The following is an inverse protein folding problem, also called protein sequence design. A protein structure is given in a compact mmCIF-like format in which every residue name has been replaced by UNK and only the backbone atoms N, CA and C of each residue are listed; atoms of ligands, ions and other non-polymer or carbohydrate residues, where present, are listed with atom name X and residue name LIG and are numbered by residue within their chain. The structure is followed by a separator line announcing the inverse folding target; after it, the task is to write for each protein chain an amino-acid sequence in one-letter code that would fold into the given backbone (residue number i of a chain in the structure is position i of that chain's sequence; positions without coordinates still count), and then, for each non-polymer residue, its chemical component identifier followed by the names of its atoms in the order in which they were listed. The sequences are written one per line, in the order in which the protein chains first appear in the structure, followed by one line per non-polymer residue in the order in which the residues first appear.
data_IF_366690805739
#
_entry.id   IF_366690805739
#
_cell.length_a   1.000
_cell.length_b   1.000
_cell.length_c   1.000
_cell.angle_alpha   90.00
_cell.angle_beta   90.00
_cell.angle_gamma   90.00
#
_symmetry.space_group_name_H-M   'P 1'
#
loop_
_entity.id
_entity.type
_entity.pdbx_description
1 polymer ?
#
# COMPACT_ATOMS: atom_id res chain seq x y z
N UNK A 1 13.11 -8.50 40.83
CA UNK A 1 12.03 -8.01 40.29
C UNK A 1 12.79 -6.86 39.23
N UNK A 2 13.30 -7.61 37.77
CA UNK A 2 14.47 -6.76 37.62
C UNK A 2 14.12 -5.37 36.40
N UNK A 3 14.85 -4.11 36.96
CA UNK A 3 14.38 -3.21 36.31
C UNK A 3 14.43 -3.18 35.28
N UNK A 4 13.59 -3.64 33.81
CA UNK A 4 14.10 -3.25 32.24
C UNK A 4 13.76 -1.93 31.98
N UNK A 5 14.82 -1.08 32.08
CA UNK A 5 15.04 -0.16 30.98
C UNK A 5 13.93 0.32 30.15
N UNK A 6 13.21 1.11 30.20
CA UNK A 6 12.01 1.31 29.35
C UNK A 6 12.57 1.75 28.32
N UNK A 7 12.59 1.24 26.88
CA UNK A 7 13.25 2.09 25.91
C UNK A 7 12.28 3.09 25.81
N UNK A 8 12.75 4.28 25.18
CA UNK A 8 11.92 5.92 25.45
C UNK A 8 10.68 5.37 23.90
N UNK A 9 10.06 5.76 24.16
CA UNK A 9 9.04 5.98 23.19
C UNK A 9 9.53 6.39 21.55
N UNK A 10 10.21 7.68 22.04
CA UNK A 10 10.88 8.18 20.94
C UNK A 10 12.19 6.92 20.09
N UNK A 11 12.18 6.46 20.57
CA UNK A 11 13.07 5.18 20.26
C UNK A 11 12.87 4.26 19.53
N UNK A 12 11.37 4.12 19.74
CA UNK A 12 10.55 3.02 19.49
C UNK A 12 9.64 3.55 17.97
N UNK A 13 9.43 5.12 18.36
CA UNK A 13 8.93 5.88 16.85
C UNK A 13 9.92 6.35 16.09
N UNK A 14 10.81 6.58 16.32
CA UNK A 14 12.19 6.94 15.22
C UNK A 14 12.36 5.48 14.34
N UNK A 15 12.17 4.47 14.68
CA UNK A 15 12.58 3.20 14.53
C UNK A 15 11.56 2.59 13.39
N UNK A 16 10.31 2.90 13.66
CA UNK A 16 8.81 2.82 12.92
C UNK A 16 9.00 3.98 11.49
N UNK A 17 9.28 4.98 12.25
CA UNK A 17 9.82 6.03 10.88
C UNK A 17 10.69 5.65 10.41
N UNK A 18 12.05 5.38 10.09
CA UNK A 18 12.93 4.69 9.77
C UNK A 18 12.69 3.78 8.69
N UNK A 19 11.98 2.79 9.00
CA UNK A 19 10.81 1.58 8.45
C UNK A 19 10.08 1.94 7.59
N UNK A 20 9.32 2.78 7.70
CA UNK A 20 8.72 3.57 6.79
C UNK A 20 9.54 4.10 5.82
N UNK A 21 9.91 5.36 5.71
CA UNK A 21 11.00 5.81 5.07
C UNK A 21 11.41 4.78 4.02
N UNK A 22 12.05 3.71 4.35
CA UNK A 22 12.37 2.51 3.51
C UNK A 22 11.92 2.26 2.54
N UNK A 23 10.65 1.59 2.75
CA UNK A 23 9.18 1.32 2.15
C UNK A 23 9.05 2.14 1.38
N UNK A 24 9.37 3.14 1.11
CA UNK A 24 9.06 4.16 -0.01
C UNK A 24 10.60 4.41 -0.91
N UNK A 25 11.25 3.69 -0.60
CA UNK A 25 12.41 3.89 -1.62
C UNK A 25 12.26 3.56 -3.04
N UNK A 26 11.52 2.86 -3.19
CA UNK A 26 10.55 2.39 -4.33
C UNK A 26 10.06 3.72 -5.68
N UNK A 27 9.28 4.38 -4.87
CA UNK A 27 8.61 5.74 -5.45
C UNK A 27 9.49 6.83 -6.36
N UNK A 28 9.04 7.11 -7.65
CA UNK A 28 9.74 7.36 -8.55
C UNK A 28 10.90 6.67 -9.06
N UNK A 29 10.97 5.24 -9.07
CA UNK A 29 12.33 4.43 -9.25
C UNK A 29 12.27 3.90 -10.48
N UNK A 30 10.89 3.17 -10.20
CA UNK A 30 10.00 1.68 -11.42
C UNK A 30 8.74 1.82 -11.37
N UNK A 31 8.33 0.44 -12.27
CA UNK A 31 7.02 0.40 -12.05
C UNK A 31 7.61 -1.24 -12.34
N UNK A 32 6.70 -2.06 -10.99
CA UNK A 32 6.61 -3.45 -11.55
C UNK A 32 5.37 -4.35 -12.90
N UNK A 33 5.78 -5.06 -13.16
CA UNK A 33 4.46 -5.64 -14.31
C UNK A 33 3.28 -5.07 -13.53
N UNK A 34 2.82 -5.97 -12.40
CA UNK A 34 1.60 -6.01 -12.11
C UNK A 34 0.98 -5.07 -11.35
N UNK A 35 1.86 -3.71 -11.03
CA UNK A 35 1.20 -2.75 -9.85
C UNK A 35 0.14 -1.99 -10.91
N UNK A 36 0.29 -1.49 -12.70
CA UNK A 36 -0.96 -1.41 -13.18
C UNK A 36 -1.99 -2.16 -13.11
N UNK A 37 -2.14 -3.10 -13.50
CA UNK A 37 -2.75 -4.24 -13.28
C UNK A 37 -3.92 -3.54 -12.19
N UNK A 38 -2.95 -4.07 -11.01
CA UNK A 38 -3.67 -3.62 -9.68
C UNK A 38 -4.09 -2.33 -9.42
N UNK A 39 -3.88 -1.23 -10.10
CA UNK A 39 -4.21 0.30 -10.24
C UNK A 39 -5.81 0.27 -10.65
N UNK A 40 -6.00 -0.51 -11.85
CA UNK A 40 -6.98 -1.03 -12.87
C UNK A 40 -7.64 -1.64 -12.08
N UNK A 41 -7.60 -2.84 -11.26
CA UNK A 41 -8.64 -3.31 -10.68
C UNK A 41 -9.12 -2.35 -9.89
N UNK A 42 -8.38 -1.66 -8.92
CA UNK A 42 -8.47 -0.83 -7.97
C UNK A 42 -9.65 0.77 -8.44
N UNK A 43 -9.35 0.69 -9.51
CA UNK A 43 -9.78 1.92 -10.09
C UNK A 43 -11.80 1.23 -10.60
N UNK A 44 -11.98 -0.15 -10.77
CA UNK A 44 -13.02 -0.74 -11.48
C UNK A 44 -13.40 -1.16 -9.61
N UNK A 45 -12.92 -1.80 -8.97
CA UNK A 45 -13.40 -1.51 -7.44
C UNK A 45 -14.25 -0.32 -6.94
N UNK A 46 -13.71 0.44 -7.00
CA UNK A 46 -14.08 2.00 -6.71
C UNK A 46 -15.59 2.45 -7.27
N UNK A 47 -15.16 2.64 -8.52
CA UNK A 47 -16.63 2.55 -9.57
C UNK A 47 -17.27 1.67 -9.14
N UNK A 48 -17.42 0.20 -8.69
CA UNK A 48 -18.38 -0.75 -8.36
C UNK A 48 -18.59 -0.31 -7.01
N UNK A 49 -18.41 0.27 -5.76
CA UNK A 49 -18.47 0.54 -4.80
C UNK A 49 -19.46 1.70 -4.55
N UNK A 50 -19.43 2.28 -5.87
CA UNK A 50 -19.70 3.89 -5.83
C UNK A 50 -20.58 4.01 -6.76
N UNK A 51 -21.24 2.66 -7.28
CA UNK A 51 -22.53 2.62 -8.57
C UNK A 51 -23.12 1.50 -6.98
N UNK A 52 -22.93 0.93 -6.09
CA UNK A 52 -23.45 0.09 -5.30
C UNK A 52 -24.04 -1.31 -6.41
N UNK A 53 -22.88 -1.52 -7.31
CA UNK A 53 -23.07 -2.63 -8.01
C UNK A 53 -22.07 -4.04 -7.23
N UNK A 54 -22.62 -4.38 -6.33
CA UNK A 54 -21.64 -5.27 -5.79
C UNK A 54 -21.71 -6.45 -6.84
N UNK A 55 -22.22 -7.23 -7.71
CA UNK A 55 -22.10 -8.29 -8.49
C UNK A 55 -20.73 -8.36 -9.13
N UNK A 56 -20.04 -6.53 -9.63
CA UNK A 56 -18.98 -5.99 -9.96
C UNK A 56 -17.86 -5.88 -9.20
N UNK A 57 -17.97 -6.59 -8.05
CA UNK A 57 -16.39 -6.06 -6.76
C UNK A 57 -15.41 -7.57 -7.32
N UNK A 58 -16.09 -8.65 -7.65
CA UNK A 58 -15.07 -9.59 -7.59
C UNK A 58 -14.62 -9.36 -8.93
N UNK A 59 -12.83 -8.59 -8.66
CA UNK A 59 -12.30 -8.59 -9.89
C UNK A 59 -11.67 -9.02 -10.19
N UNK A 60 -10.86 -10.42 -10.16
CA UNK A 60 -10.17 -11.61 -10.05
C UNK A 60 -10.51 -12.79 -9.19
N UNK A 61 -9.75 -14.37 -9.80
CA UNK A 61 -10.23 -14.95 -8.87
C UNK A 61 -9.32 -15.49 -7.59
N UNK A 62 -8.51 -14.61 -7.19
CA UNK A 62 -7.66 -14.27 -6.25
C UNK A 62 -8.26 -13.20 -4.97
N UNK A 63 -7.76 -13.64 -3.57
CA UNK A 63 -7.93 -12.29 -2.70
C UNK A 63 -7.66 -11.02 -3.20
N UNK A 64 -8.01 -9.73 -3.21
CA UNK A 64 -7.34 -8.95 -3.64
C UNK A 64 -8.02 -7.40 -2.44
N UNK A 65 -9.26 -7.47 -2.20
CA UNK A 65 -9.77 -6.08 -1.24
C UNK A 65 -9.13 -5.54 -1.08
N UNK A 66 -8.26 -6.06 0.15
CA UNK A 66 -7.57 -4.92 0.84
C UNK A 66 -6.59 -4.22 -0.12
N UNK A 67 -5.66 -5.04 -1.44
CA UNK A 67 -5.14 -4.38 -2.23
C UNK A 67 -6.04 -3.42 -3.16
N UNK A 68 -7.07 -3.34 -3.28
CA UNK A 68 -8.30 -2.68 -4.31
C UNK A 68 -8.58 -1.44 -3.12
N UNK A 69 -8.72 -1.83 -1.83
CA UNK A 69 -8.99 -0.30 -1.21
C UNK A 69 -8.00 0.39 -1.04
N UNK A 70 -6.63 -0.39 -0.74
CA UNK A 70 -5.36 0.84 -0.86
C UNK A 70 -5.46 1.29 -2.12
N UNK A 71 -5.25 0.47 -3.26
CA UNK A 71 -5.24 1.52 -4.65
C UNK A 71 -6.64 3.23 -4.69
N UNK A 72 -7.80 2.03 -4.18
CA UNK A 72 -8.95 3.27 -4.29
C UNK A 72 -8.28 4.59 -3.41
N UNK A 73 -7.44 4.41 -2.49
CA UNK A 73 -6.69 5.78 -1.71
C UNK A 73 -6.17 6.25 -2.05
N UNK A 74 -5.32 5.82 -3.22
CA UNK A 74 -4.60 6.35 -3.97
C UNK A 74 -5.03 7.41 -5.30
N UNK A 75 -6.48 6.96 -5.72
CA UNK A 75 -7.41 7.21 -6.34
C UNK A 75 -8.14 8.93 -5.82
N UNK A 76 -8.72 8.38 -4.29
CA UNK A 76 -8.78 10.01 -3.76
C UNK A 76 -7.66 10.40 -3.55
N UNK A 77 -6.98 10.55 -2.67
CA UNK A 77 -5.15 11.13 -2.86
C UNK A 77 -5.23 12.03 -4.18
N UNK A 78 -4.89 11.20 -5.29
CA UNK A 78 -4.86 12.38 -6.50
C UNK A 78 -6.42 13.37 -7.15
N UNK A 79 -7.42 12.84 -6.65
CA UNK A 79 -9.15 13.53 -7.28
C UNK A 79 -8.76 14.56 -6.08
N UNK A 80 -8.05 14.67 -4.82
CA UNK A 80 -7.61 15.87 -3.81
C UNK A 80 -6.68 16.91 -4.83
N UNK A 81 -5.64 16.47 -4.92
CA UNK A 81 -4.12 16.57 -5.31
C UNK A 81 -4.21 17.44 -6.88
N UNK A 82 -4.62 16.77 -7.75
CA UNK A 82 -5.01 17.11 -9.22
C UNK A 82 -5.96 16.46 -9.68
N UNK A 83 -6.67 17.23 -8.86
CA UNK A 83 -8.50 16.98 -9.40
C UNK A 83 -8.51 16.95 -11.54
N UNK A 84 -8.08 17.83 -11.92
CA UNK A 84 -8.16 17.95 -13.56
C UNK A 84 -7.64 16.90 -14.02
N UNK A 85 -5.89 16.33 -14.32
CA UNK A 85 -5.49 15.73 -14.56
C UNK A 85 -5.61 13.94 -13.99
N UNK A 86 -6.31 13.76 -12.94
CA UNK A 86 -7.05 12.40 -11.89
C UNK A 86 -7.93 12.25 -13.36
N UNK A 87 -9.21 13.17 -12.99
CA UNK A 87 -10.06 13.04 -13.97
C UNK A 87 -9.59 12.76 -15.81
N UNK A 88 -8.79 12.93 -15.95
CA UNK A 88 -8.60 13.42 -18.02
C UNK A 88 -7.59 11.66 -17.88
N UNK A 89 -7.35 11.04 -16.74
CA UNK A 89 -6.64 9.79 -16.65
C UNK A 89 -7.68 9.08 -16.47
N UNK A 90 -8.80 8.83 -15.33
CA UNK A 90 -9.80 8.22 -15.23
C UNK A 90 -10.56 8.27 -16.58
N UNK A 91 -11.44 8.99 -17.20
CA UNK A 91 -12.08 9.06 -18.45
C UNK A 91 -11.39 8.31 -19.32
N UNK A 92 -10.53 8.44 -19.60
CA UNK A 92 -9.46 7.62 -20.56
C UNK A 92 -9.30 6.06 -20.04
N UNK A 93 -9.14 6.14 -19.15
CA UNK A 93 -9.42 4.47 -18.85
C UNK A 93 -10.30 3.71 -18.51
N UNK A 94 -11.60 4.70 -18.39
CA UNK A 94 -12.67 3.93 -18.31
C UNK A 94 -13.29 3.40 -19.83
N UNK A 95 -12.94 4.00 -20.52
CA UNK A 95 -13.26 3.72 -22.12
C UNK A 95 -12.60 2.58 -22.42
N UNK A 96 -11.81 1.79 -21.39
CA UNK A 96 -11.10 0.24 -22.32
C UNK A 96 -11.57 -0.20 -21.77
N UNK A 97 -11.88 -1.32 -22.76
CA UNK A 97 -13.16 -2.76 -22.32
C UNK A 97 -12.32 -3.72 -21.70
N UNK A 98 -11.39 -3.75 -21.88
CA UNK A 98 -10.19 -4.64 -20.93
C UNK A 98 -8.35 -3.97 -21.30
N UNK A 99 -7.67 -4.01 -19.84
CA UNK A 99 -6.42 -4.23 -20.13
C UNK A 99 -5.58 -5.18 -20.72
N UNK A 100 -5.29 -5.02 -22.02
CA UNK A 100 -4.29 -5.80 -22.38
C UNK A 100 -2.80 -5.32 -21.97
N UNK A 101 -2.04 -6.30 -21.94
CA UNK A 101 -0.34 -6.38 -21.71
C UNK A 101 0.35 -5.14 -22.68
N UNK A 102 -0.13 -5.56 -23.43
CA UNK A 102 0.62 -5.08 -24.52
C UNK A 102 0.29 -3.18 -24.69
N UNK A 103 -0.57 -2.56 -24.29
CA UNK A 103 -1.24 -1.27 -23.83
C UNK A 103 -0.17 -0.30 -23.61
N UNK A 104 0.99 -0.06 -23.62
CA UNK A 104 1.59 0.83 -23.04
C UNK A 104 0.73 2.14 -22.69
N UNK A 105 -0.07 3.03 -23.74
CA UNK A 105 -0.99 3.99 -22.99
C UNK A 105 -1.50 3.64 -22.01
N UNK A 106 -2.42 2.48 -22.14
CA UNK A 106 -2.96 2.69 -20.46
C UNK A 106 -2.01 2.24 -19.31
N UNK A 107 -1.08 2.42 -19.48
CA UNK A 107 0.27 2.18 -18.12
C UNK A 107 0.67 2.99 -17.88
N UNK A 108 0.55 3.92 -19.21
CA UNK A 108 0.90 5.47 -18.34
C UNK A 108 -0.02 6.15 -17.76
N UNK A 109 -1.48 6.12 -18.58
CA UNK A 109 -2.56 6.28 -17.68
C UNK A 109 -2.57 5.75 -16.07
N UNK A 110 -2.27 4.74 -16.25
CA UNK A 110 -2.28 3.64 -14.73
C UNK A 110 -1.26 4.04 -13.64
N UNK A 111 0.18 4.46 -14.00
CA UNK A 111 1.50 4.89 -13.70
C UNK A 111 0.99 6.05 -12.67
N UNK A 112 -0.40 6.68 -13.15
CA UNK A 112 -0.39 8.14 -12.47
C UNK A 112 -1.09 8.06 -11.44
N UNK A 113 -1.88 7.18 -11.23
CA UNK A 113 -2.01 6.66 -9.24
C UNK A 113 -0.79 6.03 -8.52
N UNK A 114 0.29 5.28 -9.19
CA UNK A 114 1.01 4.58 -8.70
C UNK A 114 1.37 4.98 -6.95
N UNK A 115 2.30 6.20 -7.13
CA UNK A 115 3.05 7.00 -5.91
C UNK A 115 1.94 6.34 -4.66
N UNK A 116 0.88 7.05 -4.70
CA UNK A 116 0.20 7.29 -3.12
C UNK A 116 -0.36 5.50 -3.09
N UNK A 117 -0.49 4.65 -3.95
CA UNK A 117 -1.08 3.31 -4.12
C UNK A 117 0.15 2.68 -3.06
N UNK A 118 1.55 3.00 -3.17
CA UNK A 118 2.89 2.46 -2.80
C UNK A 118 2.67 3.15 -1.29
N UNK A 119 2.26 4.81 -1.23
CA UNK A 119 2.58 5.11 0.17
C UNK A 119 1.25 4.54 1.08
N UNK A 120 0.28 3.95 0.63
CA UNK A 120 -1.01 3.66 1.30
C UNK A 120 -0.03 2.56 2.05
N UNK A 121 0.46 1.36 1.09
CA UNK A 121 0.56 0.03 1.30
C UNK A 121 1.82 0.02 2.45
N UNK A 122 2.89 0.72 2.01
CA UNK A 122 4.22 0.99 3.14
C UNK A 122 3.47 1.64 4.41
N UNK A 123 2.26 2.75 4.63
CA UNK A 123 1.87 3.04 5.66
C UNK A 123 0.80 2.17 6.59
N UNK A 124 -0.16 1.34 6.11
CA UNK A 124 -0.71 0.25 6.17
C UNK A 124 0.13 -1.01 7.05
N UNK A 125 1.65 -1.42 6.03
CA UNK A 125 2.06 -2.53 6.67
C UNK A 125 2.91 -2.06 7.44
N UNK A 126 4.11 -0.66 7.80
CA UNK A 126 4.34 -0.08 9.40
C UNK A 126 3.05 0.03 10.27
N UNK A 127 1.94 0.38 10.06
CA UNK A 127 1.15 0.50 11.01
C UNK A 127 0.43 -0.83 11.60
N UNK A 128 0.40 -1.67 10.83
CA UNK A 128 0.44 -3.52 11.34
C UNK A 128 1.48 -3.65 12.35
N UNK A 129 2.82 -3.40 12.02
CA UNK A 129 4.01 -3.43 12.70
C UNK A 129 4.12 -2.66 13.77
N UNK A 130 3.82 -1.80 14.01
CA UNK A 130 3.67 -0.93 15.18
C UNK A 130 2.63 -1.34 16.25
N UNK A 131 1.39 -1.72 15.59
CA UNK A 131 0.77 -2.80 16.47
C UNK A 131 0.60 -3.98 16.71
N UNK A 132 1.31 -5.20 15.77
CA UNK A 132 2.19 -5.77 16.28
C UNK A 132 3.27 -6.56 18.13
N UNK A 133 4.01 -5.26 18.16
CA UNK A 133 4.49 -4.44 19.11
C UNK A 133 3.92 -5.25 20.51
N UNK A 134 2.69 -4.01 20.88
CA UNK A 134 2.16 -4.13 21.83
C UNK A 134 1.39 -6.07 22.04
N UNK A 135 0.84 -6.41 21.09
CA UNK A 135 0.82 -8.23 21.16
C UNK A 135 1.53 -9.13 21.38
N UNK A 136 2.66 -8.79 20.72
CA UNK A 136 3.80 -9.69 20.78
C UNK A 136 4.18 -9.52 22.60
N UNK A 137 4.04 -8.21 22.95
CA UNK A 137 4.42 -8.02 24.46
C UNK A 137 3.30 -8.81 25.33
N UNK A 138 2.40 -9.66 25.12
CA UNK A 138 1.24 -10.02 25.82
C UNK A 138 1.99 -11.59 25.81
N UNK A 139 3.44 -12.23 24.69
CA UNK A 139 3.63 -13.75 24.76
C UNK A 139 4.98 -13.35 24.98
N UNK A 140 5.68 -12.33 24.92
CA UNK A 140 7.02 -12.53 25.34
C UNK A 140 7.36 -11.36 26.02
N UNK A 141 8.37 -11.01 26.58
CA UNK A 141 9.07 -9.60 27.48
C UNK A 141 9.73 -8.81 26.13
N UNK A 142 9.49 -7.29 26.62
CA UNK A 142 9.37 -6.31 25.85
C UNK A 142 11.26 -6.54 24.81
N UNK A 143 12.01 -7.54 24.90
CA UNK A 143 13.11 -7.32 24.52
C UNK A 143 12.86 -8.07 23.35
N UNK A 144 12.84 -9.14 23.65
CA UNK A 144 12.00 -10.33 22.86
C UNK A 144 11.17 -9.51 22.15
N UNK A 145 9.73 -8.95 21.96
CA UNK A 145 8.79 -8.44 21.05
C UNK A 145 9.95 -7.21 20.28
N UNK A 146 10.00 -6.99 20.67
CA UNK A 146 11.33 -5.10 19.94
C UNK A 146 12.04 -6.25 18.99
N UNK A 147 12.89 -6.91 19.10
CA UNK A 147 13.96 -7.38 18.76
C UNK A 147 13.00 -8.25 16.94
N UNK A 148 12.03 -9.09 17.65
CA UNK A 148 11.03 -9.96 16.79
C UNK A 148 10.59 -8.81 15.82
N UNK A 149 9.53 -7.71 16.40
CA UNK A 149 9.41 -6.19 15.02
C UNK A 149 10.40 -5.69 14.98
N UNK A 150 11.32 -5.49 15.20
CA UNK A 150 12.96 -5.44 14.89
C UNK A 150 13.06 -6.02 13.39
N UNK A 151 13.38 -7.60 13.41
CA UNK A 151 13.74 -8.64 12.22
C UNK A 151 12.50 -8.01 10.98
N UNK A 152 11.37 -8.01 11.43
CA UNK A 152 10.10 -7.93 10.20
C UNK A 152 9.97 -6.26 9.86
N UNK A 153 10.65 -5.48 10.34
CA UNK A 153 10.79 -4.04 10.25
C UNK A 153 11.84 -3.54 9.14
N UNK A 154 12.71 -4.05 9.13
CA UNK A 154 13.91 -4.32 8.60
C UNK A 154 14.39 -5.63 7.25
N UNK A 155 13.47 -6.37 7.41
CA UNK A 155 13.54 -7.77 6.66
C UNK A 155 13.49 -6.98 5.36
N UNK A 156 14.25 -7.50 4.64
CA UNK A 156 14.59 -7.25 3.21
C UNK A 156 12.80 -7.35 1.85
N UNK A 157 13.05 -8.38 2.52
CA UNK A 157 11.90 -9.16 1.09
C UNK A 157 10.24 -8.33 1.57
N UNK A 158 10.27 -8.28 3.33
CA UNK A 158 9.02 -7.05 3.57
C UNK A 158 9.54 -5.85 2.97
N UNK A 159 10.14 -4.89 2.93
CA UNK A 159 10.02 -3.41 2.79
C UNK A 159 9.97 -3.57 1.46
N UNK A 160 10.79 -4.39 1.08
CA UNK A 160 10.70 -4.47 -0.80
C UNK A 160 9.30 -4.71 -1.46
N UNK A 161 8.66 -5.83 -0.98
CA UNK A 161 6.74 -5.96 -1.34
C UNK A 161 5.96 -4.95 -0.69
N UNK A 162 6.48 -4.39 0.92
CA UNK A 162 5.10 -3.45 1.46
C UNK A 162 5.83 -2.24 0.85
N UNK A 163 6.38 -1.82 -0.24
CA UNK A 163 6.56 -0.51 -1.24
C UNK A 163 6.27 -0.66 -2.30
N UNK A 164 5.35 -1.65 -2.73
CA UNK A 164 5.02 -1.64 -4.03
C UNK A 164 3.16 -1.98 -3.56
N UNK A 165 2.31 -1.58 -4.59
CA UNK A 165 0.74 -2.09 -5.07
C UNK A 165 0.84 -3.08 -5.34
N UNK A 166 0.49 -4.65 -4.54
CA UNK A 166 0.78 -6.10 -5.27
C UNK A 166 -0.43 -6.57 -3.94
#
# INVERSE_FOLDING_TARGET
MTNGKRCSAFVICSFFICSFVLRLAPLGRYVTPDEPAWVYRSIRFADALAARDWSAVPSTGHPGVTTMWLGALSLAARRIFNPAESLAHLDWIRRLAWLAPENGEAFRHLVFFLPWGRVAVALVTTLGLVALYPLLTRLFDRRVALLAVGLLAFDPFLIGHSGLLH
#
